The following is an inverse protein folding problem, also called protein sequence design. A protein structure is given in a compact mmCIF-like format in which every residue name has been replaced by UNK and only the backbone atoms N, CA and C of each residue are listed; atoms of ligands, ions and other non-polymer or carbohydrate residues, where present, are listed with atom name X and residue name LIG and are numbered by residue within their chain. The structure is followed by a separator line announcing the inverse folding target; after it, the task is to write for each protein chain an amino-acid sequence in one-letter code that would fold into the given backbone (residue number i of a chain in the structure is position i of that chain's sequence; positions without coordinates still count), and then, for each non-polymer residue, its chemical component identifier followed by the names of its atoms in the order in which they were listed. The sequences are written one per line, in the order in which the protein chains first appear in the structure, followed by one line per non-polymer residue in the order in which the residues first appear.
data_IF_791551548947
#
_entry.id   IF_791551548947
#
_cell.length_a   1.000
_cell.length_b   1.000
_cell.length_c   1.000
_cell.angle_alpha   90.00
_cell.angle_beta   90.00
_cell.angle_gamma   90.00
#
_symmetry.space_group_name_H-M   'P 1'
#
loop_
_entity.id
_entity.type
_entity.pdbx_description
1 polymer ?
#
# COMPACT_ATOMS: atom_id res chain seq x y z
N UNK A 1 -43.87 -7.96 -95.85
CA UNK A 1 -44.78 -8.55 -94.45
C UNK A 1 -43.24 -8.60 -93.74
N UNK A 2 -43.16 -7.75 -92.80
CA UNK A 2 -43.87 -7.56 -91.54
C UNK A 2 -43.46 -8.42 -90.76
N UNK A 3 -42.87 -7.80 -89.48
CA UNK A 3 -42.55 -8.53 -88.16
C UNK A 3 -41.48 -8.07 -87.64
N UNK A 4 -41.64 -7.17 -86.54
CA UNK A 4 -40.31 -6.52 -85.70
C UNK A 4 -40.55 -7.89 -84.74
N UNK A 5 -38.80 -8.03 -84.12
CA UNK A 5 -38.18 -8.79 -83.35
C UNK A 5 -38.04 -7.56 -82.64
N UNK A 6 -39.06 -7.79 -81.35
CA UNK A 6 -38.84 -6.99 -80.09
C UNK A 6 -38.08 -7.39 -79.44
N UNK A 7 -36.88 -6.43 -79.17
CA UNK A 7 -35.94 -6.89 -78.00
C UNK A 7 -36.74 -6.82 -76.27
N UNK A 8 -36.67 -7.96 -75.57
CA UNK A 8 -37.07 -8.17 -74.33
C UNK A 8 -35.90 -8.20 -73.57
N UNK A 9 -35.14 -7.04 -73.52
CA UNK A 9 -33.92 -6.95 -72.55
C UNK A 9 -34.97 -7.18 -71.05
N UNK A 10 -35.05 -7.77 -70.48
CA UNK A 10 -35.84 -8.06 -68.62
C UNK A 10 -34.84 -7.32 -68.10
N UNK A 11 -34.07 -6.11 -67.60
CA UNK A 11 -33.49 -6.17 -66.44
C UNK A 11 -33.87 -6.69 -65.30
N UNK A 12 -33.23 -7.73 -65.25
CA UNK A 12 -33.30 -7.72 -63.26
C UNK A 12 -32.50 -7.19 -62.54
N UNK A 13 -32.97 -6.10 -62.06
CA UNK A 13 -32.63 -5.39 -60.80
C UNK A 13 -32.94 -6.17 -59.80
N UNK A 14 -32.58 -6.90 -59.41
CA UNK A 14 -32.04 -7.98 -58.18
C UNK A 14 -32.15 -6.37 -56.96
N UNK A 15 -33.23 -5.71 -56.97
CA UNK A 15 -33.63 -5.24 -55.43
C UNK A 15 -32.79 -6.27 -54.15
N UNK A 16 -31.73 -6.36 -53.98
CA UNK A 16 -31.34 -6.99 -52.90
C UNK A 16 -30.92 -6.08 -51.81
N UNK A 17 -32.28 -5.81 -51.27
CA UNK A 17 -33.04 -5.42 -50.23
C UNK A 17 -33.13 -5.91 -49.05
N UNK A 18 -31.41 -6.24 -48.60
CA UNK A 18 -31.16 -6.53 -47.33
C UNK A 18 -31.46 -5.76 -46.33
N UNK A 19 -32.86 -5.71 -45.83
CA UNK A 19 -32.98 -5.18 -44.49
C UNK A 19 -32.28 -5.18 -43.50
N UNK A 20 -31.31 -4.54 -43.11
CA UNK A 20 -30.11 -4.68 -41.63
C UNK A 20 -31.72 -4.57 -40.90
N UNK A 21 -31.82 -5.51 -40.28
CA UNK A 21 -32.44 -5.65 -39.11
C UNK A 21 -31.16 -5.03 -37.54
N UNK A 22 -31.72 -3.94 -37.79
CA UNK A 22 -30.83 -2.96 -35.98
C UNK A 22 -31.23 -4.23 -35.09
N UNK A 23 -30.92 -5.28 -34.46
CA UNK A 23 -31.16 -5.90 -33.28
C UNK A 23 -31.11 -4.87 -32.17
N UNK A 24 -32.11 -4.35 -31.93
CA UNK A 24 -32.56 -3.06 -31.26
C UNK A 24 -31.72 -4.02 -29.77
N UNK A 25 -30.51 -3.58 -29.06
CA UNK A 25 -30.16 -3.79 -27.86
C UNK A 25 -30.90 -3.08 -26.59
N UNK A 26 -31.82 -4.16 -25.65
CA UNK A 26 -32.53 -3.94 -24.35
C UNK A 26 -31.55 -3.28 -23.73
N UNK A 27 -31.84 -2.21 -22.90
CA UNK A 27 -31.64 -1.14 -22.26
C UNK A 27 -31.20 -1.87 -21.04
N UNK A 28 -31.68 -3.16 -20.80
CA UNK A 28 -31.23 -3.73 -19.53
C UNK A 28 -29.79 -4.61 -19.37
N UNK A 29 -29.32 -4.93 -21.06
CA UNK A 29 -28.36 -5.54 -21.34
C UNK A 29 -27.12 -4.60 -20.88
N UNK A 30 -27.51 -3.26 -21.39
CA UNK A 30 -26.26 -1.92 -21.05
C UNK A 30 -26.17 -1.66 -19.68
N UNK A 31 -27.29 -1.75 -18.83
CA UNK A 31 -26.96 -1.44 -17.69
C UNK A 31 -26.31 -2.99 -16.97
N UNK A 32 -26.54 -3.80 -17.41
CA UNK A 32 -25.88 -5.45 -16.72
C UNK A 32 -24.66 -5.07 -17.30
N UNK A 33 -24.06 -4.78 -18.17
CA UNK A 33 -23.10 -4.65 -18.74
C UNK A 33 -22.07 -3.44 -18.23
N UNK A 34 -22.78 -2.44 -17.78
CA UNK A 34 -21.77 -1.16 -17.06
C UNK A 34 -21.84 -1.78 -16.15
N UNK A 35 -22.75 -2.19 -15.36
CA UNK A 35 -22.44 -2.89 -13.83
C UNK A 35 -21.49 -3.29 -13.72
N UNK A 36 -21.56 -4.96 -14.52
CA UNK A 36 -20.80 -5.87 -14.24
C UNK A 36 -18.85 -5.06 -14.89
N UNK A 37 -18.93 -3.96 -15.59
CA UNK A 37 -17.35 -3.82 -16.22
C UNK A 37 -17.17 -3.00 -14.44
N UNK A 38 -17.92 -2.29 -14.22
CA UNK A 38 -17.42 -0.87 -13.06
C UNK A 38 -17.08 -2.03 -11.73
N UNK A 39 -17.91 -3.14 -11.47
CA UNK A 39 -17.85 -4.40 -10.44
C UNK A 39 -15.71 -5.17 -10.56
N UNK A 40 -15.85 -5.24 -12.19
CA UNK A 40 -14.85 -6.04 -12.47
C UNK A 40 -13.63 -4.68 -12.22
N UNK A 41 -13.63 -3.75 -12.86
CA UNK A 41 -12.33 -2.73 -12.65
C UNK A 41 -12.17 -2.29 -11.30
N UNK A 42 -13.30 -2.55 -10.55
CA UNK A 42 -13.43 -1.59 -8.91
C UNK A 42 -12.57 -3.11 -8.32
N UNK A 43 -12.45 -3.92 -8.53
CA UNK A 43 -12.05 -5.41 -7.86
C UNK A 43 -10.64 -5.75 -8.36
N UNK A 44 -10.63 -5.21 -9.46
CA UNK A 44 -9.10 -5.16 -10.18
C UNK A 44 -8.24 -4.08 -9.82
N UNK A 45 -8.56 -2.73 -9.84
CA UNK A 45 -7.98 -1.97 -8.66
C UNK A 45 -7.29 -1.73 -7.65
N UNK A 46 -8.64 -2.63 -6.72
CA UNK A 46 -8.73 -3.28 -5.30
C UNK A 46 -7.06 -3.93 -5.07
N UNK A 47 -7.34 -5.25 -6.09
CA UNK A 47 -6.46 -5.78 -6.07
C UNK A 47 -4.68 -5.25 -6.75
N UNK A 48 -4.69 -4.50 -7.14
CA UNK A 48 -3.45 -3.60 -7.91
C UNK A 48 -3.23 -3.15 -6.74
N UNK A 49 -3.68 -2.22 -6.29
CA UNK A 49 -3.91 -1.48 -4.70
C UNK A 49 -3.10 -2.17 -3.75
N UNK A 50 -3.70 -3.40 -3.09
CA UNK A 50 -3.62 -4.38 -2.40
C UNK A 50 -1.75 -4.37 -2.53
N UNK A 51 -1.56 -5.01 -3.61
CA UNK A 51 -0.03 -5.32 -4.09
C UNK A 51 0.92 -4.32 -3.93
N UNK A 52 0.76 -2.53 -4.43
CA UNK A 52 1.78 -2.03 -4.32
C UNK A 52 1.73 -1.52 -2.83
N UNK A 53 0.59 -1.99 -2.32
CA UNK A 53 0.81 -1.81 -0.55
C UNK A 53 1.09 -2.99 0.42
N UNK A 54 1.82 -4.29 -0.47
CA UNK A 54 1.88 -5.41 0.19
C UNK A 54 3.46 -5.44 0.83
N UNK A 55 3.64 -4.39 0.64
CA UNK A 55 5.53 -4.37 1.02
C UNK A 55 5.51 -3.88 2.73
N UNK A 56 6.06 -4.46 3.57
CA UNK A 56 6.06 -4.38 4.78
C UNK A 56 7.63 -4.33 5.28
N UNK A 57 7.87 -3.22 6.25
CA UNK A 57 9.66 -3.12 6.69
C UNK A 57 9.35 -4.42 7.39
N UNK A 58 10.25 -5.10 7.77
CA UNK A 58 10.68 -6.51 8.53
C UNK A 58 11.74 -6.02 9.61
N UNK A 59 12.67 -6.09 8.77
CA UNK A 59 14.28 -5.71 9.14
C UNK A 59 15.03 -4.34 9.18
N UNK A 60 15.50 -4.05 10.34
CA UNK A 60 16.33 -2.76 9.90
C UNK A 60 17.57 -2.94 10.51
N UNK A 61 18.88 -3.16 10.05
CA UNK A 61 20.08 -2.99 10.03
C UNK A 61 20.62 -1.77 10.20
N UNK A 62 21.75 -1.10 11.17
CA UNK A 62 21.87 0.32 11.63
C UNK A 62 23.46 -0.16 11.97
N UNK A 63 24.58 0.61 10.66
CA UNK A 63 25.94 0.06 10.71
C UNK A 63 26.45 1.43 10.86
N UNK A 64 27.58 1.96 11.86
CA UNK A 64 28.62 2.87 12.30
C UNK A 64 29.28 2.78 10.65
N UNK A 65 29.51 3.92 10.01
CA UNK A 65 30.22 4.03 9.00
C UNK A 65 32.12 4.37 9.73
N UNK A 66 32.26 4.94 10.67
CA UNK A 66 33.25 5.46 11.22
C UNK A 66 32.60 5.12 12.89
N UNK A 67 34.04 4.17 13.38
CA UNK A 67 33.75 3.50 15.01
C UNK A 67 34.37 4.56 15.31
N UNK A 68 35.30 5.68 15.08
CA UNK A 68 35.59 6.55 16.27
C UNK A 68 35.10 7.04 16.14
N UNK A 69 34.17 7.83 15.23
CA UNK A 69 33.04 8.88 15.71
C UNK A 69 31.57 8.27 16.33
N UNK A 70 31.74 7.43 16.85
CA UNK A 70 30.45 6.92 17.56
C UNK A 70 29.98 7.69 18.95
N UNK A 71 29.25 8.08 19.07
CA UNK A 71 28.41 8.84 20.33
C UNK A 71 29.31 7.97 22.30
N UNK A 72 30.24 8.20 22.48
CA UNK A 72 30.41 7.52 23.96
C UNK A 72 29.65 8.24 25.02
N UNK A 73 28.57 7.54 25.93
CA UNK A 73 28.64 8.27 26.99
C UNK A 73 29.05 8.71 28.03
N UNK A 74 29.39 9.74 28.30
CA UNK A 74 29.98 10.52 29.09
C UNK A 74 29.25 11.47 30.28
N UNK A 75 28.70 10.46 31.43
CA UNK A 75 28.24 11.00 32.22
C UNK A 75 29.00 10.34 33.47
N UNK A 76 29.35 11.57 34.11
CA UNK A 76 29.89 11.79 35.63
C UNK A 76 30.92 11.70 35.94
N UNK A 77 31.28 13.07 36.47
CA UNK A 77 33.09 13.77 36.45
C UNK A 77 34.10 13.01 37.40
N UNK A 78 33.50 12.37 38.24
CA UNK A 78 34.14 11.58 39.47
C UNK A 78 34.65 9.57 39.23
N UNK A 79 33.88 9.39 38.53
CA UNK A 79 34.33 7.76 38.33
C UNK A 79 35.08 7.61 36.68
N UNK A 80 36.22 6.88 36.54
CA UNK A 80 36.96 6.47 35.81
C UNK A 80 35.51 5.74 34.06
N UNK A 81 35.50 6.45 33.89
CA UNK A 81 34.78 6.65 32.21
C UNK A 81 35.35 6.01 31.09
N UNK A 82 35.61 4.71 31.25
CA UNK A 82 36.29 4.52 30.19
C UNK A 82 35.24 2.88 29.17
N UNK A 83 34.84 3.88 28.02
CA UNK A 83 34.30 3.00 27.48
C UNK A 83 33.34 2.77 27.29
N UNK A 84 31.75 3.21 27.79
CA UNK A 84 30.71 3.26 27.97
C UNK A 84 30.02 2.85 26.38
N UNK A 85 29.73 1.77 26.13
CA UNK A 85 29.02 2.06 24.48
C UNK A 85 27.35 2.40 24.88
N UNK A 86 26.80 3.56 24.10
CA UNK A 86 25.84 3.95 23.60
C UNK A 86 24.82 2.71 23.39
N UNK A 87 23.43 2.93 23.99
CA UNK A 87 22.45 2.47 24.43
C UNK A 87 21.55 2.61 23.05
N UNK A 88 22.10 1.89 21.81
CA UNK A 88 20.67 3.04 20.92
C UNK A 88 19.65 2.09 20.88
N UNK A 89 18.70 3.22 20.16
CA UNK A 89 17.27 2.94 20.16
C UNK A 89 16.52 3.24 18.97
N UNK A 90 15.94 2.18 18.11
CA UNK A 90 15.02 2.73 16.69
C UNK A 90 13.65 3.11 16.92
N UNK A 91 13.45 3.59 16.87
CA UNK A 91 11.76 4.50 16.75
C UNK A 91 11.63 4.64 15.25
N UNK A 92 10.48 4.01 14.65
CA UNK A 92 9.50 4.34 13.41
C UNK A 92 8.72 5.45 13.83
N UNK A 93 8.57 6.20 13.05
CA UNK A 93 7.35 6.98 12.66
C UNK A 93 6.56 6.77 11.42
N UNK A 94 5.22 6.89 11.86
CA UNK A 94 4.55 6.36 10.58
C UNK A 94 3.41 7.83 10.29
N UNK A 95 2.87 7.71 9.31
CA UNK A 95 1.84 8.68 9.00
C UNK A 95 0.56 8.78 10.00
N UNK A 96 0.42 9.87 11.07
CA UNK A 96 -0.25 9.76 12.28
C UNK A 96 0.72 9.89 13.75
N UNK A 97 -0.24 10.02 14.73
CA UNK A 97 0.49 10.36 15.77
C UNK A 97 1.13 8.71 16.42
N UNK A 98 0.94 7.76 15.87
CA UNK A 98 2.05 6.42 15.97
C UNK A 98 3.20 6.53 16.01
N UNK A 99 3.68 6.04 17.15
CA UNK A 99 5.03 5.71 17.40
C UNK A 99 5.89 4.60 17.86
N UNK A 100 6.40 3.82 16.74
CA UNK A 100 6.47 2.28 16.95
C UNK A 100 8.42 2.34 17.86
N UNK A 101 8.48 1.24 18.79
CA UNK A 101 9.45 1.39 19.47
C UNK A 101 9.80 0.11 18.94
N UNK A 102 11.29 -0.11 18.50
CA UNK A 102 11.61 -1.46 18.17
C UNK A 102 12.69 -2.21 19.48
N UNK A 103 12.78 -1.26 20.81
CA UNK A 103 13.74 -1.70 21.77
C UNK A 103 15.03 -1.10 21.61
N UNK A 104 15.76 -1.08 22.71
CA UNK A 104 16.71 -0.77 22.43
C UNK A 104 17.82 -1.61 22.74
N UNK A 105 18.56 -1.53 21.88
CA UNK A 105 20.44 -2.53 22.34
C UNK A 105 21.28 -1.87 23.31
N UNK A 106 21.52 -2.45 23.95
CA UNK A 106 22.14 -1.57 25.45
C UNK A 106 23.81 -2.03 25.07
N UNK A 107 24.50 -1.52 25.12
CA UNK A 107 25.84 -1.32 25.58
C UNK A 107 26.85 -2.01 24.14
N UNK A 108 26.32 -1.79 23.16
CA UNK A 108 27.12 -2.08 21.76
C UNK A 108 27.02 -1.44 20.78
N UNK A 109 27.97 -1.50 20.45
CA UNK A 109 28.39 -0.76 18.63
C UNK A 109 28.14 -1.27 17.91
N UNK A 110 27.63 0.03 16.90
CA UNK A 110 26.83 -0.17 15.69
C UNK A 110 27.82 -0.69 14.50
N UNK A 111 29.55 -0.74 14.38
CA UNK A 111 29.90 -1.29 13.69
C UNK A 111 30.15 -2.34 12.85
N UNK A 112 29.30 -3.83 13.71
CA UNK A 112 29.44 -5.23 13.38
C UNK A 112 27.79 -4.88 12.78
N UNK A 113 27.40 -3.79 12.63
CA UNK A 113 25.41 -3.60 12.47
C UNK A 113 24.35 -4.21 13.29
N UNK A 114 24.22 -2.92 13.83
CA UNK A 114 23.05 -3.58 14.59
C UNK A 114 21.58 -4.29 13.69
N UNK A 115 21.01 -5.18 14.45
CA UNK A 115 19.46 -5.39 13.61
C UNK A 115 18.73 -5.57 14.46
N UNK A 116 17.33 -4.75 14.36
CA UNK A 116 16.07 -4.80 14.94
C UNK A 116 15.32 -5.40 14.05
N UNK A 117 14.51 -6.44 14.41
CA UNK A 117 13.44 -7.50 13.99
C UNK A 117 11.97 -7.16 14.19
N UNK A 118 11.18 -6.62 13.75
CA UNK A 118 10.28 -6.06 13.90
C UNK A 118 8.85 -7.61 13.74
N UNK A 119 8.48 -6.96 14.66
CA UNK A 119 7.31 -8.79 15.54
C UNK A 119 6.25 -8.68 14.08
N UNK A 120 5.77 -7.21 13.81
CA UNK A 120 4.36 -6.74 13.06
C UNK A 120 5.44 -6.21 12.06
N UNK A 121 5.31 -6.57 10.41
CA UNK A 121 5.29 -6.05 9.05
C UNK A 121 4.93 -4.71 9.42
N UNK A 122 5.68 -3.50 9.11
CA UNK A 122 4.54 -1.94 9.37
C UNK A 122 4.88 -2.06 7.81
N UNK A 123 3.74 -1.16 7.04
CA UNK A 123 3.87 -0.81 5.82
C UNK A 123 4.75 -0.06 5.31
N UNK A 124 5.59 -0.36 4.61
CA UNK A 124 6.67 0.86 3.92
C UNK A 124 5.74 2.25 3.80
N UNK A 125 4.68 1.89 3.20
CA UNK A 125 4.06 3.37 2.68
C UNK A 125 3.44 4.54 3.77
N UNK A 126 3.41 3.64 4.96
CA UNK A 126 3.19 4.47 6.17
C UNK A 126 4.41 4.83 6.81
N UNK A 127 5.17 4.66 6.23
CA UNK A 127 6.42 5.04 7.27
C UNK A 127 6.78 6.77 7.38
N UNK A 128 7.00 7.03 8.07
CA UNK A 128 7.23 8.83 7.45
C UNK A 128 8.86 8.84 8.07
N UNK A 129 9.39 8.34 8.59
CA UNK A 129 10.65 8.46 9.00
C UNK A 129 11.05 7.32 10.05
N UNK A 130 12.27 7.07 10.76
CA UNK A 130 13.14 6.10 11.06
C UNK A 130 14.20 7.01 11.49
N UNK A 131 14.39 6.86 13.27
CA UNK A 131 15.22 7.94 13.86
C UNK A 131 16.27 6.78 14.45
N UNK A 132 17.10 6.83 14.75
CA UNK A 132 18.32 6.06 15.63
C UNK A 132 18.17 6.88 17.39
N UNK A 133 18.24 6.86 18.24
CA UNK A 133 18.27 7.60 19.48
C UNK A 133 19.45 6.95 20.07
N UNK A 134 19.85 7.60 20.91
CA UNK A 134 20.76 7.04 22.76
C UNK A 134 19.61 7.29 23.48
N UNK A 135 19.30 5.99 23.92
CA UNK A 135 18.72 6.07 25.61
C UNK A 135 19.47 6.12 27.01
N UNK A 136 19.95 7.46 26.84
CA UNK A 136 20.45 8.07 27.92
C UNK A 136 19.26 8.21 28.89
N UNK A 137 19.47 7.47 30.35
CA UNK A 137 18.55 7.75 31.26
C UNK A 137 18.11 9.33 31.87
N UNK A 138 18.41 9.98 30.98
CA UNK A 138 18.09 11.33 31.90
C UNK A 138 17.59 11.71 30.23
N UNK A 139 17.87 12.04 29.27
CA UNK A 139 17.75 12.31 28.08
C UNK A 139 17.96 11.22 26.70
N UNK A 140 16.59 11.37 26.42
CA UNK A 140 16.64 10.61 24.95
C UNK A 140 16.65 11.60 23.66
N UNK A 141 18.31 11.20 23.06
CA UNK A 141 18.50 12.33 22.19
C UNK A 141 18.53 11.62 20.40
N UNK A 142 18.01 12.71 19.51
CA UNK A 142 17.93 11.74 18.31
C UNK A 142 19.21 12.21 18.05
N UNK A 143 20.03 11.18 17.44
CA UNK A 143 21.17 11.14 16.85
C UNK A 143 21.10 11.36 15.44
N UNK A 144 20.14 10.33 14.70
CA UNK A 144 19.76 10.83 13.53
C UNK A 144 18.33 10.11 12.79
N UNK A 145 17.63 11.19 11.77
CA UNK A 145 16.56 10.90 11.64
C UNK A 145 16.77 10.43 10.10
N UNK A 146 15.88 9.28 9.30
CA UNK A 146 16.46 9.48 8.10
C UNK A 146 14.84 8.84 7.53
N UNK A 147 14.81 8.85 5.91
CA UNK A 147 13.23 8.57 5.19
C UNK A 147 13.97 7.27 4.61
N UNK A 148 12.86 5.97 4.56
CA UNK A 148 13.38 5.07 3.34
C UNK A 148 13.08 5.57 1.81
N UNK A 149 14.15 5.39 1.09
CA UNK A 149 13.95 5.97 -0.45
C UNK A 149 14.37 4.76 -1.13
N UNK A 150 15.19 3.92 0.01
CA UNK A 150 15.87 2.51 -1.12
C UNK A 150 16.15 1.69 -0.26
N UNK A 151 16.94 0.15 -0.59
CA UNK A 151 17.25 -0.61 0.51
C UNK A 151 18.18 -0.08 1.63
N UNK A 152 18.87 0.96 1.07
CA UNK A 152 19.76 1.36 1.86
C UNK A 152 19.66 3.02 1.94
N UNK A 153 20.19 3.17 3.20
CA UNK A 153 20.15 5.30 3.55
C UNK A 153 21.22 5.42 4.16
N UNK A 154 22.09 6.25 3.76
CA UNK A 154 23.16 7.07 4.94
C UNK A 154 22.73 8.34 5.29
N UNK A 155 23.09 8.61 6.62
CA UNK A 155 22.78 9.74 6.69
C UNK A 155 23.28 9.84 8.63
N UNK A 156 24.23 10.85 8.15
CA UNK A 156 25.32 10.85 9.51
C UNK A 156 26.18 10.14 9.53
N UNK A 157 26.99 9.77 10.36
CA UNK A 157 27.89 8.82 10.53
C UNK A 157 27.07 6.72 10.90
N UNK A 158 25.90 6.72 10.28
CA UNK A 158 25.72 5.64 10.05
C UNK A 158 24.83 5.28 8.72
N UNK A 159 24.63 4.04 8.32
CA UNK A 159 23.90 3.53 6.97
C UNK A 159 23.01 2.54 7.37
N UNK A 160 21.46 2.76 7.25
CA UNK A 160 20.48 2.17 7.62
C UNK A 160 20.13 1.14 6.29
N UNK A 161 20.58 -0.12 6.42
CA UNK A 161 20.06 -1.39 5.56
C UNK A 161 18.38 -2.00 6.46
N UNK A 162 17.53 -1.70 5.05
CA UNK A 162 16.46 -2.38 4.76
C UNK A 162 16.00 -3.27 4.42
N UNK A 163 15.49 -3.94 5.58
CA UNK A 163 14.64 -5.48 4.77
C UNK A 163 13.11 -5.50 4.85
N UNK A 164 12.85 -5.56 3.25
CA UNK A 164 11.24 -5.43 3.42
C UNK A 164 11.02 -7.14 2.59
N UNK A 165 9.81 -7.27 3.00
CA UNK A 165 9.00 -8.38 3.06
C UNK A 165 7.51 -8.27 2.47
N UNK A 166 6.92 -9.03 1.50
CA UNK A 166 5.73 -8.87 0.95
C UNK A 166 4.39 -9.69 1.85
N UNK A 167 3.80 -9.20 2.09
CA UNK A 167 2.46 -9.74 2.70
C UNK A 167 1.14 -9.19 2.62
N UNK A 168 0.00 -10.27 1.92
CA UNK A 168 -1.08 -9.94 1.98
C UNK A 168 -2.34 -9.39 2.75
N UNK A 169 -1.96 -10.00 3.69
CA UNK A 169 -2.33 -9.42 5.43
C UNK A 169 -2.30 -7.79 5.02
N UNK A 170 -0.57 -7.44 4.94
CA UNK A 170 -0.95 -5.98 5.36
C UNK A 170 -1.20 -5.00 4.28
N UNK A 171 -1.12 -5.83 2.76
CA UNK A 171 -1.60 -5.14 1.76
C UNK A 171 -2.71 -4.93 1.82
N UNK A 172 -3.79 -5.76 2.33
CA UNK A 172 -5.26 -5.50 2.41
C UNK A 172 -5.76 -4.91 3.67
N UNK A 173 -5.25 -4.75 4.20
CA UNK A 173 -5.31 -4.09 6.04
C UNK A 173 -4.94 -2.28 5.62
N UNK A 174 -3.70 -1.92 4.87
CA UNK A 174 -3.34 -1.25 4.44
C UNK A 174 -4.53 -0.41 3.55
N UNK A 175 -4.91 -1.02 2.28
CA UNK A 175 -5.77 -0.92 1.25
C UNK A 175 -7.03 -0.19 2.45
N UNK A 176 -7.43 -0.94 3.38
CA UNK A 176 -8.93 -0.47 3.79
C UNK A 176 -8.74 0.72 4.68
N UNK A 177 -7.93 1.24 4.75
CA UNK A 177 -6.96 2.61 5.46
C UNK A 177 -6.81 3.69 4.52
N UNK A 178 -6.99 3.40 2.98
CA UNK A 178 -7.12 4.58 2.19
C UNK A 178 -8.58 5.20 2.02
N UNK A 179 -8.81 6.46 1.36
CA UNK A 179 -9.92 6.81 1.31
C UNK A 179 -11.15 6.59 0.53
N UNK A 180 -10.09 5.54 -0.87
CA UNK A 180 -11.33 4.63 -1.68
C UNK A 180 -11.54 3.26 -1.20
N UNK A 181 -10.67 2.78 -0.06
CA UNK A 181 -10.95 1.39 0.87
C UNK A 181 -12.22 1.18 1.55
N UNK A 182 -11.88 2.83 2.14
CA UNK A 182 -13.03 3.26 3.31
C UNK A 182 -14.43 3.57 2.52
N UNK A 183 -14.70 3.88 1.68
CA UNK A 183 -15.52 4.50 0.37
C UNK A 183 -16.10 2.74 0.08
N UNK A 184 -15.69 1.97 -0.25
CA UNK A 184 -15.59 0.93 -0.62
C UNK A 184 -16.40 0.11 0.36
N UNK A 185 -16.01 -0.20 1.53
CA UNK A 185 -16.17 -0.19 3.01
C UNK A 185 -17.41 0.17 3.60
N UNK A 186 -17.87 1.50 3.37
CA UNK A 186 -19.16 2.41 4.07
C UNK A 186 -20.11 1.76 3.20
N UNK A 187 -19.74 1.78 1.66
CA UNK A 187 -20.82 1.66 0.98
C UNK A 187 -21.76 -0.30 0.57
N UNK A 188 -20.74 -1.25 0.72
CA UNK A 188 -20.98 -2.69 1.82
C UNK A 188 -21.41 -2.52 2.83
N UNK A 189 -21.31 -1.45 3.99
CA UNK A 189 -21.95 -1.81 5.28
C UNK A 189 -23.33 -0.85 4.98
N UNK A 190 -23.61 0.01 4.05
CA UNK A 190 -24.61 0.75 3.61
C UNK A 190 -25.37 -0.02 2.69
N UNK A 191 -25.25 -1.10 2.10
CA UNK A 191 -25.99 -1.91 1.01
C UNK A 191 -26.57 -3.43 2.09
N UNK A 192 -25.46 -3.63 2.90
CA UNK A 192 -26.07 -4.70 4.12
C UNK A 192 -26.93 -4.10 4.94
N UNK A 193 -27.27 -2.62 5.29
CA UNK A 193 -28.22 -2.36 5.82
C UNK A 193 -29.65 -1.95 5.46
N UNK A 194 -29.31 -1.42 4.28
CA UNK A 194 -30.69 -1.58 3.54
C UNK A 194 -31.90 -2.99 3.66
N UNK A 195 -30.67 -3.29 2.87
CA UNK A 195 -31.08 -5.72 2.65
C UNK A 195 -32.05 -5.75 3.60
N UNK A 196 -31.32 -5.55 5.07
CA UNK A 196 -31.90 -6.17 6.73
C UNK A 196 -32.77 -5.34 6.96
N UNK A 197 -32.88 -4.10 6.52
CA UNK A 197 -33.96 -2.90 7.32
C UNK A 197 -35.21 -3.33 6.37
N UNK A 198 -34.78 -3.55 4.32
CA UNK A 198 -36.18 -4.18 3.79
C UNK A 198 -36.58 -5.71 4.37
N UNK A 199 -35.97 -6.52 4.54
CA UNK A 199 -35.94 -7.55 5.27
C UNK A 199 -36.56 -7.54 6.36
N UNK A 200 -36.06 -6.83 7.10
CA UNK A 200 -37.52 -6.55 8.95
C UNK A 200 -38.66 -5.82 8.55
N UNK A 201 -38.56 -4.92 7.48
CA UNK A 201 -40.23 -4.25 6.84
C UNK A 201 -41.12 -5.00 6.35
N UNK A 202 -40.59 -5.87 5.59
CA UNK A 202 -41.25 -7.26 5.03
C UNK A 202 -41.74 -8.33 6.02
N UNK A 203 -41.21 -8.35 6.96
CA UNK A 203 -41.61 -9.49 8.45
C UNK A 203 -42.92 -9.04 8.85
N UNK A 204 -43.07 -7.64 9.40
CA UNK A 204 -43.52 -6.76 10.22
C UNK A 204 -44.86 -6.18 9.25
N UNK A 205 -45.08 -6.69 8.04
CA UNK A 205 -45.75 -6.28 7.22
C UNK A 205 -47.16 -7.88 7.13
#
# INVERSE_FOLDING_TARGET
MDSKDELHIENQVSDSSASVETKAVSPWRIVSWVCGTVILVSVFSCIVMAVLRSEGLREIKVTALDAELEPRDHSLPLIKQFDALPDYEILVRTEGLFRTNLGAKPNKSAQEGLTWRLKELIPVSEITSICLQDQDKVISDALVEVQITGPSVVAGNYRFDFQTEHSAELGVKSFFKTPVGQAISFAFTMAIVIVLLRFFSFFFI
#
